data_IF_869176075563
#
_entry.id   IF_869176075563
#
_cell.length_a   1.000
_cell.length_b   1.000
_cell.length_c   1.000
_cell.angle_alpha   90.00
_cell.angle_beta   90.00
_cell.angle_gamma   90.00
#
_symmetry.space_group_name_H-M   'P 1'
#
loop_
_entity.id
_entity.type
_entity.pdbx_description
1 polymer ?
#
# COMPACT_ATOMS: atom_id res chain seq x y z
N UNK A 1 -44.19 -11.28 -20.49
CA UNK A 1 -44.26 -10.19 -19.53
C UNK A 1 -43.81 -10.05 -18.04
N UNK A 2 -43.66 -10.94 -17.90
CA UNK A 2 -43.27 -11.03 -15.94
C UNK A 2 -41.79 -10.68 -15.63
N UNK A 3 -40.83 -10.34 -16.65
CA UNK A 3 -39.28 -10.40 -16.65
C UNK A 3 -39.05 -8.56 -16.30
N UNK A 4 -39.58 -8.15 -16.74
CA UNK A 4 -38.87 -6.36 -16.44
C UNK A 4 -38.93 -6.04 -15.20
N UNK A 5 -40.22 -6.40 -14.79
CA UNK A 5 -40.41 -5.92 -12.69
C UNK A 5 -38.44 -6.25 -12.33
N UNK A 6 -38.55 -7.92 -12.60
CA UNK A 6 -37.27 -8.80 -11.79
C UNK A 6 -35.92 -8.08 -12.44
N UNK A 7 -35.90 -7.69 -13.73
CA UNK A 7 -34.82 -7.09 -14.39
C UNK A 7 -34.53 -5.66 -13.48
N UNK A 8 -35.32 -4.49 -13.46
CA UNK A 8 -35.58 -3.55 -12.71
C UNK A 8 -35.33 -3.85 -11.16
N UNK A 9 -35.84 -4.85 -10.34
CA UNK A 9 -35.67 -5.09 -8.94
C UNK A 9 -33.97 -5.28 -8.82
N UNK A 10 -33.71 -6.02 -9.92
CA UNK A 10 -31.91 -7.05 -10.03
C UNK A 10 -31.13 -5.41 -10.34
N UNK A 11 -31.14 -4.55 -10.80
CA UNK A 11 -30.71 -3.93 -11.10
C UNK A 11 -30.57 -2.73 -10.11
N UNK A 12 -31.92 -2.21 -9.64
CA UNK A 12 -32.13 -1.74 -7.88
C UNK A 12 -31.01 -1.99 -6.95
N UNK A 13 -31.38 -3.82 -6.50
CA UNK A 13 -30.45 -4.32 -5.81
C UNK A 13 -29.08 -4.50 -5.84
N UNK A 14 -28.53 -4.56 -6.91
CA UNK A 14 -27.08 -4.24 -7.50
C UNK A 14 -26.67 -2.56 -7.35
N UNK A 15 -27.39 -1.88 -7.85
CA UNK A 15 -27.24 -0.51 -7.75
C UNK A 15 -26.82 0.29 -6.16
N UNK A 16 -27.52 -0.16 -5.20
CA UNK A 16 -27.89 -0.46 -4.17
C UNK A 16 -27.08 -0.74 -2.91
N UNK A 17 -26.26 -1.91 -3.47
CA UNK A 17 -24.75 -2.59 -3.10
C UNK A 17 -23.56 -1.82 -2.87
N UNK A 18 -23.96 -1.38 -4.63
CA UNK A 18 -22.49 -0.67 -5.66
C UNK A 18 -22.69 0.95 -4.36
N UNK A 19 -23.63 1.66 -4.71
CA UNK A 19 -23.69 2.68 -3.40
C UNK A 19 -23.57 2.90 -2.32
N UNK A 20 -23.55 2.08 -1.44
CA UNK A 20 -23.39 2.05 -0.15
C UNK A 20 -21.85 1.77 -0.32
N UNK A 21 -21.70 0.78 -0.87
CA UNK A 21 -20.32 0.21 -0.56
C UNK A 21 -18.82 1.23 -1.38
N UNK A 22 -19.55 2.42 -2.50
CA UNK A 22 -18.73 3.24 -3.05
C UNK A 22 -19.25 4.27 -2.33
N UNK A 23 -19.84 5.08 -1.25
CA UNK A 23 -19.60 5.61 -0.26
C UNK A 23 -18.73 5.27 1.00
N UNK A 24 -18.73 3.88 1.37
CA UNK A 24 -17.54 3.61 2.24
C UNK A 24 -16.26 3.65 1.44
N UNK A 25 -16.02 3.78 0.34
CA UNK A 25 -14.90 4.10 0.02
C UNK A 25 -14.42 5.40 -0.33
N UNK A 26 -15.39 6.11 -0.85
CA UNK A 26 -15.47 7.61 -0.41
C UNK A 26 -14.90 8.17 0.50
N UNK A 27 -15.51 7.51 1.53
CA UNK A 27 -15.65 8.20 3.39
C UNK A 27 -14.44 7.79 3.62
N UNK A 28 -13.34 6.81 2.77
CA UNK A 28 -12.11 6.04 3.43
C UNK A 28 -12.36 5.04 4.08
N UNK A 29 -13.80 3.90 4.32
CA UNK A 29 -14.04 2.98 5.03
C UNK A 29 -13.94 1.62 4.21
N UNK A 30 -13.02 1.85 2.96
CA UNK A 30 -13.04 0.74 2.15
C UNK A 30 -12.09 -0.47 2.95
N UNK A 31 -12.36 -1.32 3.57
CA UNK A 31 -11.76 -2.50 3.30
C UNK A 31 -11.66 -3.52 2.11
N UNK A 32 -10.25 -4.21 2.36
CA UNK A 32 -10.06 -5.21 1.12
C UNK A 32 -11.47 -5.54 0.67
N UNK A 33 -12.47 -6.31 1.71
CA UNK A 33 -13.85 -6.92 0.96
C UNK A 33 -14.91 -5.99 0.71
N UNK A 34 -14.56 -4.82 1.39
CA UNK A 34 -15.36 -3.52 0.49
C UNK A 34 -15.14 -3.30 -0.97
N UNK A 35 -13.64 -3.35 -1.60
CA UNK A 35 -13.51 -2.83 -2.55
C UNK A 35 -13.61 -3.75 -3.41
N UNK A 36 -13.12 -5.03 -2.75
CA UNK A 36 -13.68 -6.20 -4.24
C UNK A 36 -14.99 -6.41 -4.20
N UNK A 37 -16.15 -6.27 -2.97
CA UNK A 37 -17.58 -6.62 -3.06
C UNK A 37 -18.33 -5.14 -4.43
N UNK A 38 -17.29 -4.07 -4.26
CA UNK A 38 -17.65 -2.69 -5.60
C UNK A 38 -17.24 -3.59 -6.75
N UNK A 39 -15.69 -4.03 -7.08
CA UNK A 39 -15.10 -4.20 -8.08
C UNK A 39 -16.41 -5.31 -8.61
N UNK A 40 -16.61 -5.90 -8.11
CA UNK A 40 -17.10 -7.35 -8.47
C UNK A 40 -19.02 -7.03 -8.86
N UNK A 41 -19.25 -6.23 -7.73
CA UNK A 41 -20.45 -5.59 -8.30
C UNK A 41 -20.83 -4.53 -9.43
N UNK A 42 -19.67 -3.75 -9.62
CA UNK A 42 -19.25 -2.80 -10.61
C UNK A 42 -19.93 -3.96 -11.78
N UNK A 43 -18.70 -5.36 -11.77
CA UNK A 43 -19.13 -6.03 -12.84
C UNK A 43 -20.66 -6.27 -13.42
N UNK A 44 -21.21 -6.68 -12.36
CA UNK A 44 -22.59 -7.52 -12.22
C UNK A 44 -23.73 -6.30 -13.24
N UNK A 45 -23.26 -5.06 -12.73
CA UNK A 45 -23.91 -3.98 -12.48
C UNK A 45 -23.97 -3.68 -14.02
N UNK A 46 -22.88 -3.70 -14.67
CA UNK A 46 -22.74 -3.24 -16.06
C UNK A 46 -23.59 -4.41 -16.78
N UNK A 47 -23.51 -5.87 -16.36
CA UNK A 47 -24.07 -7.11 -17.10
C UNK A 47 -25.86 -6.68 -17.31
N UNK A 48 -26.11 -6.39 -16.01
CA UNK A 48 -27.49 -6.10 -15.53
C UNK A 48 -28.12 -4.73 -16.67
N UNK A 49 -27.22 -3.62 -16.28
CA UNK A 49 -27.64 -2.74 -17.28
C UNK A 49 -27.65 -3.17 -18.26
N UNK A 50 -27.07 -3.52 -18.74
CA UNK A 50 -26.77 -3.96 -20.76
C UNK A 50 -28.39 -5.07 -20.73
N UNK A 51 -28.49 -5.76 -20.32
CA UNK A 51 -29.92 -6.77 -19.70
C UNK A 51 -31.01 -5.77 -19.64
N UNK A 52 -31.13 -4.56 -18.66
CA UNK A 52 -32.15 -3.82 -18.47
C UNK A 52 -32.46 -2.91 -19.62
N UNK A 53 -31.23 -2.10 -20.40
CA UNK A 53 -31.57 -1.52 -21.33
C UNK A 53 -32.06 -1.60 -23.16
N UNK A 54 -31.35 -3.05 -23.22
CA UNK A 54 -32.29 -4.19 -24.05
C UNK A 54 -33.53 -4.62 -23.69
N UNK A 55 -33.91 -4.49 -22.63
CA UNK A 55 -35.79 -4.98 -22.23
C UNK A 55 -36.63 -4.11 -22.32
N UNK A 56 -35.77 -2.33 -22.13
CA UNK A 56 -36.40 -1.51 -21.86
C UNK A 56 -35.87 -0.63 -23.34
N UNK A 57 -35.56 -0.90 -24.34
CA UNK A 57 -35.12 -0.29 -25.29
C UNK A 57 -36.22 1.00 -26.41
N UNK A 58 -37.47 0.15 -26.33
CA UNK A 58 -38.63 1.04 -26.88
C UNK A 58 -38.98 2.13 -25.40
N UNK A 59 -39.20 2.19 -24.66
CA UNK A 59 -38.67 3.15 -23.49
C UNK A 59 -38.30 4.43 -24.06
N UNK A 60 -37.06 3.74 -24.08
CA UNK A 60 -35.62 5.04 -23.87
C UNK A 60 -36.01 5.50 -25.23
N UNK A 61 -36.03 5.20 -26.36
CA UNK A 61 -36.43 5.58 -27.78
C UNK A 61 -37.57 6.27 -27.40
N UNK A 62 -38.59 6.14 -26.88
CA UNK A 62 -39.81 6.83 -26.74
C UNK A 62 -39.42 8.40 -25.74
N UNK A 63 -38.92 7.90 -24.60
CA UNK A 63 -38.36 9.25 -23.70
C UNK A 63 -37.19 9.94 -24.42
N UNK A 64 -36.50 9.36 -25.49
CA UNK A 64 -35.33 10.02 -26.00
C UNK A 64 -35.88 11.23 -27.13
N UNK A 65 -37.15 10.87 -27.61
CA UNK A 65 -37.78 11.65 -28.92
C UNK A 65 -39.04 12.57 -28.53
N UNK A 66 -38.95 13.63 -28.90
CA UNK A 66 -40.18 14.76 -28.86
C UNK A 66 -41.16 14.10 -29.40
N UNK A 67 -42.37 14.03 -28.94
CA UNK A 67 -43.83 13.92 -29.79
C UNK A 67 -44.22 14.67 -30.77
N UNK A 68 -43.65 15.87 -30.89
CA UNK A 68 -44.38 16.78 -31.60
C UNK A 68 -42.93 17.23 -32.89
N UNK A 69 -41.73 17.29 -32.35
CA UNK A 69 -40.84 17.46 -33.97
C UNK A 69 -40.15 16.14 -34.09
N UNK A 70 -40.51 15.22 -33.74
CA UNK A 70 -39.44 13.85 -34.27
C UNK A 70 -38.13 14.01 -33.80
N UNK A 71 -37.83 14.99 -33.33
CA UNK A 71 -36.36 15.76 -32.75
C UNK A 71 -35.88 14.98 -31.09
N UNK A 72 -34.29 14.84 -31.04
CA UNK A 72 -34.05 14.55 -29.43
C UNK A 72 -34.97 15.27 -28.51
N UNK A 73 -35.79 14.66 -27.39
CA UNK A 73 -35.68 16.12 -26.27
C UNK A 73 -34.78 16.61 -25.74
N UNK A 74 -34.87 17.87 -25.67
CA UNK A 74 -33.98 18.91 -24.56
C UNK A 74 -33.61 18.48 -23.35
N UNK A 75 -34.38 17.91 -22.78
CA UNK A 75 -34.35 16.98 -21.42
C UNK A 75 -32.94 16.28 -21.46
N UNK A 76 -32.83 15.48 -22.40
CA UNK A 76 -31.41 14.78 -22.92
C UNK A 76 -30.06 15.35 -22.74
N UNK A 77 -30.48 16.68 -23.41
CA UNK A 77 -28.71 17.52 -23.02
C UNK A 77 -28.71 17.53 -21.76
N UNK A 78 -29.06 17.68 -20.88
CA UNK A 78 -28.06 17.86 -19.31
C UNK A 78 -27.74 17.32 -19.12
N UNK A 79 -28.34 15.57 -18.75
CA UNK A 79 -27.42 14.40 -18.56
C UNK A 79 -26.44 13.88 -19.50
N UNK A 80 -26.68 14.28 -20.48
CA UNK A 80 -25.55 13.71 -21.56
C UNK A 80 -24.02 15.14 -21.08
N UNK A 81 -24.43 16.22 -21.00
CA UNK A 81 -23.53 17.31 -20.70
C UNK A 81 -22.60 16.65 -19.56
N UNK A 82 -23.77 16.50 -18.16
CA UNK A 82 -22.90 15.93 -16.96
C UNK A 82 -22.25 14.81 -16.74
N UNK A 83 -22.88 13.86 -17.68
CA UNK A 83 -21.70 12.80 -18.05
C UNK A 83 -20.48 13.20 -19.22
N UNK A 84 -21.03 13.92 -19.66
CA UNK A 84 -19.13 14.83 -20.56
C UNK A 84 -18.50 15.40 -19.70
N UNK A 85 -18.92 15.88 -18.94
CA UNK A 85 -18.46 16.50 -17.95
C UNK A 85 -17.74 16.02 -16.81
N UNK A 86 -17.89 14.84 -16.27
CA UNK A 86 -17.39 14.30 -15.08
C UNK A 86 -16.25 13.21 -16.07
N UNK A 87 -16.82 12.48 -17.51
CA UNK A 87 -15.82 11.63 -18.01
C UNK A 87 -14.22 12.11 -18.82
N UNK A 88 -14.99 13.22 -18.72
CA UNK A 88 -13.67 14.57 -19.56
C UNK A 88 -12.94 15.13 -18.21
N UNK A 89 -13.43 15.50 -17.38
CA UNK A 89 -13.12 16.00 -16.15
C UNK A 89 -11.67 14.99 -15.09
N UNK A 90 -12.62 13.24 -15.34
CA UNK A 90 -11.77 12.39 -14.69
C UNK A 90 -10.80 12.34 -15.05
N UNK A 91 -11.29 11.80 -16.88
CA UNK A 91 -10.12 10.92 -17.83
C UNK A 91 -9.06 12.14 -18.24
N UNK A 92 -9.01 13.29 -17.74
CA UNK A 92 -7.84 14.16 -17.87
C UNK A 92 -7.21 15.15 -16.66
N UNK A 93 -7.53 13.93 -15.66
CA UNK A 93 -7.36 14.73 -14.18
C UNK A 93 -7.71 15.90 -14.21
N UNK A 94 -8.41 16.51 -13.99
CA UNK A 94 -8.56 17.88 -13.89
C UNK A 94 -8.59 18.46 -12.12
N UNK A 95 -7.55 19.14 -11.63
CA UNK A 95 -7.74 18.92 -10.37
C UNK A 95 -9.05 19.14 -9.41
N UNK A 96 -9.53 19.46 -9.73
CA UNK A 96 -10.88 19.58 -9.33
C UNK A 96 -11.52 18.36 -8.66
N UNK A 97 -11.61 17.54 -9.77
CA UNK A 97 -12.46 16.19 -9.46
C UNK A 97 -11.29 15.52 -8.29
N UNK A 98 -10.19 16.17 -8.84
CA UNK A 98 -9.21 15.13 -7.57
C UNK A 98 -9.55 15.88 -6.01
N UNK A 99 -9.67 17.00 -6.21
CA UNK A 99 -10.35 17.39 -4.49
C UNK A 99 -11.85 16.74 -3.94
N UNK A 100 -12.44 16.84 -5.15
CA UNK A 100 -14.13 15.73 -4.73
C UNK A 100 -13.90 14.62 -4.20
N UNK A 101 -12.97 14.05 -5.23
CA UNK A 101 -12.70 12.43 -4.72
C UNK A 101 -12.12 12.42 -3.49
N UNK A 102 -11.33 13.33 -2.93
CA UNK A 102 -10.66 13.31 -1.75
C UNK A 102 -11.64 13.80 -0.74
N UNK A 103 -12.54 14.44 -0.99
CA UNK A 103 -13.23 15.30 0.23
C UNK A 103 -13.81 14.47 0.97
N UNK A 104 -14.67 13.58 0.71
CA UNK A 104 -15.09 12.28 1.37
C UNK A 104 -14.22 11.77 2.51
N UNK A 105 -13.07 11.81 2.08
CA UNK A 105 -11.86 11.07 3.19
C UNK A 105 -11.72 12.46 3.81
N UNK A 106 -11.64 13.32 3.56
CA UNK A 106 -11.57 14.44 4.73
C UNK A 106 -12.76 14.53 5.67
N UNK A 107 -14.04 14.13 4.98
CA UNK A 107 -15.00 14.58 6.07
C UNK A 107 -14.93 13.33 7.49
N UNK A 108 -15.03 11.75 7.03
CA UNK A 108 -14.60 10.90 7.87
C UNK A 108 -12.93 10.25 8.53
N UNK A 109 -12.56 11.14 8.17
CA UNK A 109 -10.64 11.61 8.80
C UNK A 109 -10.92 11.77 10.36
N UNK A 110 -12.07 11.56 11.13
CA UNK A 110 -11.52 11.64 12.38
C UNK A 110 -9.87 11.41 12.59
N UNK A 111 -8.99 11.64 12.87
CA UNK A 111 -7.64 11.03 13.12
C UNK A 111 -7.84 9.60 12.55
N UNK A 112 -7.82 9.02 11.59
CA UNK A 112 -7.13 7.44 11.54
C UNK A 112 -5.80 7.36 10.87
N UNK A 113 -5.27 7.16 11.57
CA UNK A 113 -3.74 6.84 11.13
C UNK A 113 -3.70 5.76 10.00
N UNK A 114 -3.91 5.93 8.65
CA UNK A 114 -2.66 4.76 8.22
C UNK A 114 -1.92 4.01 9.14
N UNK A 115 -1.56 3.53 9.89
CA UNK A 115 -0.25 3.57 11.31
C UNK A 115 0.36 4.88 10.65
N UNK A 116 0.32 5.70 11.61
CA UNK A 116 1.16 7.21 11.38
C UNK A 116 2.50 6.75 12.09
N UNK A 117 3.36 7.46 11.74
CA UNK A 117 4.89 7.14 11.72
C UNK A 117 4.55 6.89 13.04
N UNK A 118 5.51 5.71 13.70
CA UNK A 118 5.52 5.47 15.40
C UNK A 118 6.47 6.71 16.05
N UNK A 119 6.01 7.18 17.45
CA UNK A 119 6.61 8.30 18.53
C UNK A 119 7.82 8.03 17.97
N UNK A 120 8.78 9.02 17.97
CA UNK A 120 10.13 8.61 17.13
C UNK A 120 11.08 8.37 18.38
N UNK A 121 10.36 8.35 19.52
CA UNK A 121 11.19 7.82 20.46
C UNK A 121 11.53 6.46 20.93
N UNK A 122 9.95 6.17 20.74
CA UNK A 122 9.70 4.58 20.25
C UNK A 122 10.75 4.24 18.94
N UNK A 123 10.32 4.48 17.46
CA UNK A 123 11.28 4.37 16.64
C UNK A 123 12.83 4.43 17.65
N UNK A 124 13.64 4.79 17.70
CA UNK A 124 14.96 5.19 18.10
C UNK A 124 15.17 4.07 19.24
N UNK A 125 14.31 3.76 19.72
CA UNK A 125 14.59 3.00 21.00
C UNK A 125 14.56 1.46 20.38
N UNK A 126 13.29 1.30 19.51
CA UNK A 126 13.28 -0.36 18.50
C UNK A 126 14.61 -0.63 17.71
N UNK A 127 15.21 0.68 17.16
CA UNK A 127 16.57 0.53 16.26
C UNK A 127 17.54 0.34 16.73
N UNK A 128 18.17 1.26 17.68
CA UNK A 128 18.86 1.15 18.59
C UNK A 128 19.03 -0.31 19.80
N UNK A 129 17.87 -0.60 19.93
CA UNK A 129 17.94 -1.89 20.56
C UNK A 129 18.12 -3.25 19.34
N UNK A 130 17.72 -3.50 18.07
CA UNK A 130 17.76 -4.12 16.91
C UNK A 130 19.52 -4.29 16.80
N UNK A 131 19.98 -2.77 16.22
CA UNK A 131 20.96 -2.70 15.95
C UNK A 131 22.50 -3.16 17.11
N UNK A 132 22.29 -2.95 18.55
CA UNK A 132 22.67 -3.54 19.23
C UNK A 132 22.80 -4.88 19.57
N UNK A 133 21.86 -5.76 19.25
CA UNK A 133 21.92 -6.90 19.56
C UNK A 133 22.22 -7.74 18.42
N UNK A 134 22.02 -7.16 16.95
CA UNK A 134 22.61 -7.79 15.79
C UNK A 134 24.63 -7.47 15.94
N UNK A 135 25.02 -6.47 16.28
CA UNK A 135 26.14 -6.15 16.73
C UNK A 135 27.02 -7.37 17.83
N UNK A 136 25.91 -7.45 18.66
CA UNK A 136 26.36 -8.03 19.75
C UNK A 136 26.71 -9.59 19.28
N UNK A 137 25.24 -10.32 18.83
CA UNK A 137 25.15 -12.04 18.09
C UNK A 137 26.31 -11.85 17.05
N UNK A 138 26.77 -10.74 16.31
CA UNK A 138 27.36 -11.10 15.72
C UNK A 138 29.13 -10.89 15.78
N UNK A 139 29.46 -10.39 16.63
CA UNK A 139 31.17 -10.08 17.48
C UNK A 139 31.04 -11.36 18.30
N UNK A 140 30.04 -12.16 19.15
CA UNK A 140 29.91 -13.59 19.68
C UNK A 140 30.42 -14.44 18.73
N UNK A 141 29.74 -14.25 17.91
CA UNK A 141 29.27 -15.70 16.80
C UNK A 141 28.24 -16.36 16.87
N UNK A 142 27.37 -15.45 17.68
CA UNK A 142 25.88 -16.53 17.60
C UNK A 142 25.22 -16.49 16.76
N UNK A 143 24.91 -18.31 16.02
CA UNK A 143 24.03 -17.69 14.80
C UNK A 143 22.58 -18.07 15.59
N UNK A 144 22.61 -18.69 16.67
CA UNK A 144 21.09 -18.91 17.15
C UNK A 144 20.70 -17.33 17.57
N UNK A 145 21.12 -16.41 18.27
CA UNK A 145 20.95 -15.30 18.51
C UNK A 145 20.57 -14.56 16.88
N UNK A 146 21.56 -14.54 15.82
CA UNK A 146 21.66 -13.81 14.60
C UNK A 146 20.32 -14.13 13.90
N UNK A 147 20.26 -15.62 13.77
CA UNK A 147 19.19 -16.13 13.33
C UNK A 147 17.80 -15.44 13.83
N UNK A 148 16.91 -15.00 15.04
CA UNK A 148 16.54 -14.23 15.47
C UNK A 148 15.88 -12.82 14.52
N UNK A 149 17.16 -12.16 14.49
CA UNK A 149 17.52 -10.76 14.17
C UNK A 149 17.40 -10.73 12.45
N UNK A 150 18.10 -11.92 11.96
CA UNK A 150 18.26 -11.60 10.48
C UNK A 150 17.59 -13.45 9.55
N UNK A 151 16.30 -13.33 10.01
CA UNK A 151 16.05 -14.66 9.31
C UNK A 151 16.58 -14.51 7.94
N UNK A 152 16.53 -16.24 7.43
CA UNK A 152 17.09 -16.85 6.87
C UNK A 152 16.94 -16.57 5.13
N UNK A 153 15.33 -15.61 4.91
CA UNK A 153 14.90 -15.11 3.71
C UNK A 153 15.29 -13.17 3.67
N UNK A 154 16.40 -12.86 4.50
CA UNK A 154 16.98 -11.28 4.93
C UNK A 154 17.51 -11.52 3.55
N UNK A 155 17.31 -9.97 2.69
CA UNK A 155 18.42 -10.10 1.48
C UNK A 155 19.62 -8.85 1.84
N UNK A 156 20.72 -8.96 2.08
CA UNK A 156 21.82 -8.27 2.39
C UNK A 156 22.58 -7.89 0.70
N UNK A 157 23.04 -6.67 0.96
CA UNK A 157 23.37 -6.06 -0.42
C UNK A 157 25.09 -5.88 0.11
N UNK A 158 26.02 -6.57 -0.53
CA UNK A 158 27.51 -5.91 0.26
C UNK A 158 27.94 -4.99 -0.10
N UNK A 159 29.32 -4.65 0.17
CA UNK A 159 29.56 -3.25 -0.52
C UNK A 159 30.02 -3.40 -1.94
N UNK A 160 30.26 -5.12 -2.09
CA UNK A 160 30.78 -5.36 -3.30
C UNK A 160 30.00 -5.62 -4.37
N UNK A 161 28.63 -5.17 -3.95
CA UNK A 161 27.38 -5.68 -5.05
C UNK A 161 26.70 -6.72 -4.77
N UNK A 162 27.24 -7.90 -3.90
CA UNK A 162 26.79 -9.23 -3.76
C UNK A 162 25.32 -9.36 -2.74
N UNK A 163 24.84 -10.27 -3.72
CA UNK A 163 23.43 -10.44 -2.48
C UNK A 163 23.56 -11.37 -1.63
N UNK A 164 23.16 -11.85 -0.43
CA UNK A 164 23.38 -12.27 0.21
C UNK A 164 22.51 -13.05 1.19
N UNK A 165 21.91 -14.10 1.28
CA UNK A 165 20.87 -14.82 2.14
C UNK A 165 20.81 -14.42 3.81
N UNK A 166 19.90 -14.18 4.63
CA UNK A 166 20.58 -13.91 5.96
C UNK A 166 21.20 -15.96 6.97
N UNK A 167 21.09 -16.90 5.65
CA UNK A 167 21.73 -18.11 5.93
C UNK A 167 23.07 -18.20 5.61
N UNK A 168 23.36 -17.07 4.30
CA UNK A 168 24.92 -17.06 4.01
C UNK A 168 25.72 -15.91 4.88
N UNK A 169 25.18 -15.36 5.76
CA UNK A 169 25.87 -14.13 6.67
C UNK A 169 25.88 -15.30 8.19
N UNK A 170 25.14 -16.24 8.58
CA UNK A 170 25.34 -16.87 9.73
C UNK A 170 26.55 -18.45 9.01
N UNK A 171 26.55 -18.60 8.10
CA UNK A 171 27.37 -19.62 7.48
C UNK A 171 29.13 -19.02 7.14
N UNK A 172 28.84 -17.72 7.05
CA UNK A 172 30.12 -17.20 6.87
C UNK A 172 30.88 -17.02 8.42
N UNK A 173 30.13 -16.59 9.55
CA UNK A 173 30.43 -16.32 11.07
C UNK A 173 31.28 -17.09 11.04
N UNK A 174 30.51 -19.02 11.04
CA UNK A 174 30.85 -19.89 11.62
C UNK A 174 31.75 -20.12 10.80
N UNK A 175 32.47 -20.02 9.45
CA UNK A 175 33.55 -19.97 9.32
C UNK A 175 34.74 -19.45 9.57
N UNK A 176 34.56 -18.03 10.39
CA UNK A 176 35.83 -17.40 10.73
C UNK A 176 36.56 -18.27 11.38
N UNK A 177 38.23 -17.55 11.20
CA UNK A 177 39.21 -18.29 11.73
C UNK A 177 40.00 -17.02 12.58
N UNK A 178 39.30 -15.78 12.66
CA UNK A 178 39.55 -14.83 13.53
C UNK A 178 38.23 -14.01 14.47
N UNK A 179 38.26 -13.26 15.63
CA UNK A 179 37.01 -12.83 16.29
C UNK A 179 37.09 -11.86 15.48
N UNK A 180 35.87 -11.04 15.15
CA UNK A 180 35.47 -9.90 14.50
C UNK A 180 34.63 -9.15 15.78
N UNK A 181 35.52 -8.10 15.83
CA UNK A 181 34.15 -6.82 16.69
C UNK A 181 33.26 -6.23 15.67
N UNK A 182 32.37 -5.87 15.20
CA UNK A 182 31.23 -5.08 15.02
C UNK A 182 30.95 -4.20 16.16
N UNK A 183 30.88 -2.50 15.74
CA UNK A 183 30.25 -1.81 16.63
C UNK A 183 28.88 -1.12 15.29
N UNK A 184 28.04 -0.88 16.18
CA UNK A 184 26.81 -0.24 15.15
C UNK A 184 26.62 1.09 15.77
N UNK A 185 26.16 1.91 15.12
CA UNK A 185 25.78 3.67 15.20
C UNK A 185 24.48 3.91 14.58
N UNK A 186 23.09 3.82 15.17
CA UNK A 186 21.82 5.02 14.39
C UNK A 186 22.50 5.70 14.43
N UNK A 187 22.21 6.56 13.23
CA UNK A 187 22.75 7.63 12.79
C UNK A 187 20.89 8.50 12.64
N UNK A 188 20.20 7.42 11.88
CA UNK A 188 18.62 8.25 11.97
C UNK A 188 17.49 6.90 11.64
N UNK A 189 16.49 6.96 12.18
CA UNK A 189 15.80 6.24 11.91
C UNK A 189 14.10 6.70 11.20
N UNK A 190 13.91 5.75 10.81
CA UNK A 190 11.94 6.47 10.65
C UNK A 190 10.89 5.23 9.79
N UNK A 191 9.82 5.24 10.90
CA UNK A 191 9.35 4.75 10.46
C UNK A 191 8.18 4.68 9.30
N UNK A 192 8.01 3.75 8.12
CA UNK A 192 7.45 3.78 7.23
C UNK A 192 5.89 3.10 7.67
N UNK A 193 5.02 2.79 8.64
CA UNK A 193 4.23 2.54 8.74
C UNK A 193 4.68 1.25 10.36
N UNK A 194 3.38 1.44 11.20
CA UNK A 194 3.55 0.75 12.84
C UNK A 194 3.98 -0.20 12.78
N UNK A 195 4.74 -1.24 11.88
CA UNK A 195 5.43 -2.05 11.95
C UNK A 195 6.86 -2.37 11.28
N UNK A 196 7.06 -1.47 10.14
CA UNK A 196 7.92 -1.31 9.33
C UNK A 196 8.68 -0.10 9.46
N UNK A 197 10.47 -0.15 9.98
CA UNK A 197 11.33 0.87 10.34
C UNK A 197 12.18 0.71 9.25
N UNK A 198 13.22 1.52 8.76
CA UNK A 198 14.19 2.00 7.83
C UNK A 198 14.74 2.93 8.85
N UNK A 199 16.02 2.02 9.19
CA UNK A 199 17.06 2.72 9.81
C UNK A 199 18.64 2.76 9.00
N UNK A 200 18.92 4.15 9.50
CA UNK A 200 20.36 4.17 8.38
C UNK A 200 21.52 4.09 10.19
N UNK A 201 22.51 3.83 9.74
CA UNK A 201 24.02 4.19 10.51
C UNK A 201 25.10 3.94 9.83
N UNK A 202 25.88 3.97 10.78
CA UNK A 202 27.31 3.91 10.77
C UNK A 202 27.93 2.43 11.62
N UNK A 203 29.03 1.36 10.75
CA UNK A 203 29.59 0.28 11.19
C UNK A 203 31.04 0.27 11.01
N UNK A 204 31.40 -0.01 12.53
CA UNK A 204 32.95 -0.23 12.02
C UNK A 204 33.17 -1.71 12.76
N UNK A 205 34.33 -1.69 12.09
CA UNK A 205 34.98 -3.67 12.32
C UNK A 205 36.35 -3.39 12.68
N UNK A 206 36.79 -4.42 13.32
CA UNK A 206 38.00 -4.44 13.77
C UNK A 206 39.20 -4.60 12.93
N UNK A 207 38.56 -5.05 11.95
CA UNK A 207 39.36 -6.03 10.90
C UNK A 207 39.49 -4.91 9.70
N UNK A 208 38.46 -3.57 9.55
CA UNK A 208 38.35 -2.57 8.65
C UNK A 208 39.01 -1.66 9.32
N UNK A 209 40.08 -0.57 8.81
CA UNK A 209 39.85 0.94 8.93
C UNK A 209 39.33 2.07 8.59
N UNK A 210 37.91 1.58 7.21
CA UNK A 210 37.18 2.62 7.21
C UNK A 210 35.45 2.27 7.43
N UNK A 211 35.10 2.97 8.37
CA UNK A 211 33.55 2.97 8.55
C UNK A 211 32.38 2.44 7.51
N UNK A 212 31.90 1.48 7.18
CA UNK A 212 30.69 1.56 6.33
C UNK A 212 29.58 1.88 6.99
N UNK A 213 29.02 2.67 5.79
CA UNK A 213 27.36 3.07 5.74
C UNK A 213 26.23 2.04 5.81
N UNK A 214 25.35 2.15 6.21
CA UNK A 214 24.44 0.48 6.37
C UNK A 214 22.89 1.15 6.30
N UNK A 215 21.79 0.52 5.64
CA UNK A 215 20.65 1.02 5.81
C UNK A 215 20.01 -0.52 6.03
N UNK A 216 19.09 -0.79 7.22
CA UNK A 216 18.35 -1.15 6.86
C UNK A 216 17.15 -1.46 7.15
N UNK A 217 15.95 -2.71 6.84
CA UNK A 217 15.09 -2.48 6.98
C UNK A 217 13.80 -3.32 8.02
N UNK A 218 13.47 -3.09 9.14
CA UNK A 218 13.20 -3.48 9.64
C UNK A 218 11.89 -4.05 9.47
N UNK A 219 11.30 -5.27 10.26
CA UNK A 219 9.98 -5.71 10.21
C UNK A 219 9.54 -6.30 11.22
N UNK A 220 8.29 -5.53 12.12
CA UNK A 220 7.74 -6.84 13.13
C UNK A 220 7.41 -7.54 13.06
N UNK A 221 7.48 -8.61 13.19
CA UNK A 221 6.40 -10.14 12.98
C UNK A 221 6.82 -10.86 14.58
N UNK A 222 5.17 -11.22 14.96
CA UNK A 222 5.22 -12.04 15.87
C UNK A 222 6.00 -11.01 17.42
N UNK A 223 5.64 -10.21 17.80
CA UNK A 223 5.98 -8.90 18.18
C UNK A 223 7.33 -8.90 18.39
N UNK A 224 7.68 -9.45 17.53
CA UNK A 224 9.56 -9.16 17.71
C UNK A 224 9.94 -8.28 16.08
N UNK A 225 10.96 -7.62 16.17
CA UNK A 225 11.46 -6.83 15.28
C UNK A 225 12.75 -7.76 14.69
N UNK A 226 12.76 -7.70 13.36
CA UNK A 226 13.90 -8.26 12.72
C UNK A 226 14.33 -7.46 11.14
N UNK A 227 15.49 -7.31 10.92
CA UNK A 227 15.57 -7.15 9.81
C UNK A 227 15.71 -7.95 8.65
N UNK A 228 14.49 -7.51 7.61
CA UNK A 228 13.97 -8.29 6.35
C UNK A 228 14.95 -8.23 5.27
N UNK A 229 15.59 -6.44 5.25
CA UNK A 229 16.57 -6.30 4.30
C UNK A 229 17.72 -5.37 5.30
N UNK A 230 19.06 -5.45 4.21
CA UNK A 230 20.03 -4.69 5.05
C UNK A 230 21.07 -4.32 3.57
N UNK A 231 21.49 -2.98 3.73
CA UNK A 231 22.38 -2.95 2.78
C UNK A 231 23.47 -1.92 3.20
N UNK A 232 24.89 -2.58 2.61
CA UNK A 232 26.38 -1.58 3.05
C UNK A 232 26.76 -1.20 1.96
N UNK A 233 27.30 0.44 2.07
CA UNK A 233 28.17 0.95 1.37
C UNK A 233 29.17 1.39 1.88
N UNK A 234 30.09 1.54 1.17
CA UNK A 234 31.42 2.48 1.61
C UNK A 234 30.68 3.99 1.86
N UNK A 235 31.26 4.88 2.87
CA UNK A 235 30.86 6.27 2.41
C UNK A 235 31.39 6.79 1.68
N UNK A 236 30.06 7.89 0.85
CA UNK A 236 30.93 8.62 -0.51
C UNK A 236 32.13 9.30 -0.04
N UNK A 237 33.09 8.85 -0.53
CA UNK A 237 34.35 9.82 -0.84
C UNK A 237 33.92 11.11 -1.33
N UNK A 238 33.74 12.48 -0.26
CA UNK A 238 33.83 13.71 -0.33
C UNK A 238 34.98 14.76 -0.72
#
# INVERSE_FOLDING_TARGET
MKSKNLVSLSVAAVFFVLAITGLLIYFGQGSHVVEHTHAWFGVLFVAAAIFHIMNNWASIVGYSKNRRTGGIQKELVVPVVIVAIFALGIGFDLPVFGKLANFGKGLFKGERPRGGPMEQTKVDSIANAVETAYATAYTKGDTGALAKLLPIKTSLLTEAGTILSGSDIQKNILKRTAPEVVKTKVDRAESLDERTILVYGTSTNSTTTSPTVFSHLLKEQDKKWTIIAAQRAFPAVQ
#
